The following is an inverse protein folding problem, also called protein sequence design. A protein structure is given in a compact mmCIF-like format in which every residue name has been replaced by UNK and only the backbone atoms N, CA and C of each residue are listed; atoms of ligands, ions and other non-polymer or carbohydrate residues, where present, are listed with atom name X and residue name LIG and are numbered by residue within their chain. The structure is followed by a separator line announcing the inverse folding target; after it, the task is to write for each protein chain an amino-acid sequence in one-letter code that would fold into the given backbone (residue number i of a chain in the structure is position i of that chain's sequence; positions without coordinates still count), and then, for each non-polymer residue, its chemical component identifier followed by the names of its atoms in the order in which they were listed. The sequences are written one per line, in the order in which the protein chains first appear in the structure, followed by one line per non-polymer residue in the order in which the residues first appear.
data_IF_572868950585
#
_entry.id   IF_572868950585
#
_cell.length_a   1.000
_cell.length_b   1.000
_cell.length_c   1.000
_cell.angle_alpha   90.00
_cell.angle_beta   90.00
_cell.angle_gamma   90.00
#
_symmetry.space_group_name_H-M   'P 1'
#
loop_
_entity.id
_entity.type
_entity.pdbx_description
1 polymer ?
#
# COMPACT_ATOMS: atom_id res chain seq x y z
N UNK A 1 47.95 41.01 -22.28
CA UNK A 1 47.29 40.06 -23.26
C UNK A 1 47.53 38.37 -22.58
N UNK A 2 48.56 38.05 -20.95
CA UNK A 2 48.72 37.07 -20.82
C UNK A 2 47.53 36.27 -19.69
N UNK A 3 47.03 37.29 -19.12
CA UNK A 3 45.76 37.30 -17.98
C UNK A 3 44.52 36.70 -18.68
N UNK A 4 44.27 36.75 -19.94
CA UNK A 4 42.76 36.26 -20.29
C UNK A 4 43.31 34.61 -20.90
N UNK A 5 44.42 34.29 -21.26
CA UNK A 5 44.92 33.20 -21.50
C UNK A 5 44.83 31.99 -20.34
N UNK A 6 45.67 32.59 -19.13
CA UNK A 6 45.15 31.98 -17.43
C UNK A 6 43.69 31.96 -17.20
N UNK A 7 43.04 32.85 -17.81
CA UNK A 7 41.00 32.52 -17.21
C UNK A 7 40.82 31.31 -18.39
N UNK A 8 41.33 31.56 -19.15
CA UNK A 8 40.98 30.52 -20.38
C UNK A 8 41.21 29.44 -19.63
N UNK A 9 42.38 29.06 -19.22
CA UNK A 9 42.96 27.61 -18.69
C UNK A 9 42.05 26.93 -17.93
N UNK A 10 41.87 27.87 -16.87
CA UNK A 10 41.30 27.72 -15.51
C UNK A 10 39.68 27.39 -15.56
N UNK A 11 39.07 27.40 -16.73
CA UNK A 11 37.59 26.85 -17.62
C UNK A 11 37.87 25.10 -18.27
N UNK A 12 38.89 24.73 -18.00
CA UNK A 12 39.04 23.75 -18.40
C UNK A 12 39.65 22.45 -17.35
N UNK A 13 38.97 23.09 -16.17
CA UNK A 13 38.81 21.77 -15.00
C UNK A 13 37.28 21.26 -15.13
N UNK A 14 37.28 19.86 -16.18
CA UNK A 14 35.73 19.61 -16.09
C UNK A 14 36.01 19.60 -14.59
N UNK A 15 34.18 19.85 -14.48
CA UNK A 15 33.31 19.80 -13.35
C UNK A 15 33.53 18.34 -13.49
N UNK A 16 34.24 17.26 -12.93
CA UNK A 16 34.10 15.59 -12.31
C UNK A 16 32.69 16.15 -11.49
N UNK A 17 31.51 15.83 -12.17
CA UNK A 17 30.62 15.84 -11.76
C UNK A 17 30.78 15.05 -10.15
N UNK A 18 30.28 15.66 -9.23
CA UNK A 18 30.26 14.82 -7.46
C UNK A 18 28.97 14.06 -8.27
N UNK A 19 29.05 13.12 -8.43
CA UNK A 19 27.91 12.19 -8.47
C UNK A 19 28.07 11.89 -7.49
N UNK A 20 27.28 12.33 -6.32
CA UNK A 20 26.70 11.98 -4.95
C UNK A 20 26.29 10.70 -5.36
N UNK A 21 26.81 9.83 -4.88
CA UNK A 21 26.34 8.37 -4.58
C UNK A 21 25.83 8.36 -3.29
N UNK A 22 24.25 8.34 -3.41
CA UNK A 22 23.64 8.10 -1.96
C UNK A 22 23.72 6.79 -1.38
N UNK A 23 24.52 6.66 -1.16
CA UNK A 23 25.19 5.62 -0.29
C UNK A 23 24.37 5.32 0.79
N UNK A 24 23.62 4.11 1.43
CA UNK A 24 22.38 3.60 2.29
C UNK A 24 22.10 2.23 2.02
N UNK A 25 21.32 1.90 3.11
CA UNK A 25 20.45 0.69 2.85
C UNK A 25 19.64 0.95 2.83
N UNK A 26 18.86 -0.07 1.80
CA UNK A 26 17.51 -0.20 1.97
C UNK A 26 17.08 -1.56 2.79
N UNK A 27 16.35 -1.24 3.89
CA UNK A 27 15.72 -2.36 4.65
C UNK A 27 14.25 -2.79 3.93
N UNK A 28 14.55 -3.74 3.28
CA UNK A 28 13.13 -4.52 2.34
C UNK A 28 12.80 -5.69 3.66
N UNK A 29 11.47 -5.72 3.41
CA UNK A 29 10.65 -6.88 4.53
C UNK A 29 9.68 -7.20 3.55
N UNK A 30 9.59 -8.60 2.86
CA UNK A 30 8.63 -8.90 2.35
C UNK A 30 7.72 -10.05 3.53
N UNK A 31 6.45 -9.81 3.90
CA UNK A 31 5.55 -10.20 4.80
C UNK A 31 4.57 -11.28 4.00
N UNK A 32 4.59 -12.58 3.90
CA UNK A 32 3.57 -13.48 3.21
C UNK A 32 2.96 -13.83 4.19
N UNK A 33 1.57 -13.73 3.69
CA UNK A 33 0.06 -14.26 4.83
C UNK A 33 0.00 -16.07 4.26
N UNK A 34 -0.61 -16.47 5.16
CA UNK A 34 -0.89 -17.89 4.37
C UNK A 34 -2.64 -17.16 3.94
N UNK A 35 -3.22 -17.75 3.11
CA UNK A 35 -4.31 -18.05 2.81
C UNK A 35 -5.58 -17.97 3.32
N UNK A 36 -6.50 -16.82 3.41
CA UNK A 36 -7.68 -16.98 4.71
C UNK A 36 -8.77 -17.56 4.27
N UNK A 37 -9.29 -18.52 5.54
CA UNK A 37 -10.21 -19.22 4.96
C UNK A 37 -11.57 -18.35 5.51
N UNK A 38 -12.59 -18.26 4.38
CA UNK A 38 -13.92 -17.69 4.53
C UNK A 38 -15.27 -18.23 4.62
N UNK A 39 -15.81 -18.61 5.21
CA UNK A 39 -16.66 -19.57 5.76
C UNK A 39 -18.16 -19.07 5.77
N UNK A 40 -18.49 -18.91 5.16
CA UNK A 40 -20.26 -18.71 5.36
C UNK A 40 -21.10 -19.31 5.69
N UNK A 41 -21.30 -19.16 6.86
CA UNK A 41 -22.66 -20.01 7.61
C UNK A 41 -24.12 -19.31 7.92
N UNK A 42 -25.06 -19.86 7.73
CA UNK A 42 -25.94 -20.09 7.64
C UNK A 42 -26.75 -19.15 8.67
N UNK A 43 -26.29 -19.73 9.95
CA UNK A 43 -26.53 -18.80 11.65
C UNK A 43 -25.76 -17.81 11.42
N UNK A 44 -24.96 -17.40 10.83
CA UNK A 44 -24.34 -15.92 10.80
C UNK A 44 -24.94 -14.91 9.53
N UNK A 45 -25.22 -13.73 10.07
CA UNK A 45 -25.35 -12.49 8.91
C UNK A 45 -23.91 -12.11 8.10
N UNK A 46 -22.80 -12.63 8.87
CA UNK A 46 -21.44 -11.96 8.02
C UNK A 46 -20.64 -13.50 8.26
N UNK A 47 -19.73 -13.48 7.31
CA UNK A 47 -19.24 -14.83 6.87
C UNK A 47 -18.17 -14.83 8.26
N UNK A 48 -17.16 -15.82 8.54
CA UNK A 48 -16.80 -16.18 9.44
C UNK A 48 -15.21 -16.06 8.31
N UNK A 49 -13.89 -15.40 8.64
CA UNK A 49 -13.28 -15.34 7.76
C UNK A 49 -12.16 -15.27 9.34
N UNK A 50 -10.81 -16.32 8.91
CA UNK A 50 -9.65 -16.82 9.67
C UNK A 50 -8.39 -16.51 8.77
N UNK A 51 -7.87 -15.21 8.84
CA UNK A 51 -6.46 -15.53 8.00
C UNK A 51 -5.21 -15.89 9.32
N UNK A 52 -5.50 -16.69 10.18
CA UNK A 52 -4.49 -17.12 10.72
C UNK A 52 -4.03 -16.44 11.86
N UNK A 53 -3.22 -16.75 12.91
CA UNK A 53 -2.80 -15.87 13.95
C UNK A 53 -2.42 -14.19 13.71
N UNK A 54 -2.39 -13.74 12.14
CA UNK A 54 -1.71 -12.33 11.83
C UNK A 54 -2.88 -11.82 11.87
N UNK A 55 -2.99 -10.72 13.10
CA UNK A 55 -4.22 -9.33 13.14
C UNK A 55 -3.82 -8.30 12.28
N UNK A 56 -2.55 -8.10 11.46
CA UNK A 56 -2.16 -7.68 10.22
C UNK A 56 -3.19 -8.09 9.14
N UNK A 57 -3.25 -9.20 9.14
CA UNK A 57 -4.15 -9.36 7.87
C UNK A 57 -5.80 -10.03 7.71
N UNK A 58 -5.88 -9.80 8.71
CA UNK A 58 -7.45 -9.97 9.50
C UNK A 58 -8.57 -8.75 8.99
N UNK A 59 -9.19 -8.94 7.48
CA UNK A 59 -9.89 -7.98 7.64
C UNK A 59 -10.97 -7.30 8.42
N UNK A 60 -11.01 -5.94 8.12
CA UNK A 60 -12.44 -5.47 8.53
C UNK A 60 -13.56 -5.81 8.26
N UNK A 61 -14.36 -6.50 8.99
CA UNK A 61 -15.69 -6.57 8.54
C UNK A 61 -16.77 -5.79 8.86
N UNK A 62 -17.85 -4.57 8.03
CA UNK A 62 -18.94 -4.32 8.61
C UNK A 62 -19.85 -4.31 7.85
N UNK A 63 -20.90 -4.21 8.81
CA UNK A 63 -22.32 -4.56 7.73
C UNK A 63 -23.35 -3.32 8.20
N UNK A 64 -23.87 -2.87 7.15
CA UNK A 64 -24.93 -1.99 7.09
C UNK A 64 -26.47 -2.32 6.36
N UNK A 65 -27.24 -1.69 7.03
CA UNK A 65 -28.37 -1.97 6.33
C UNK A 65 -28.93 -0.96 5.54
N UNK A 66 -29.25 -1.75 4.07
CA UNK A 66 -29.62 -0.65 3.46
C UNK A 66 -31.26 -0.89 2.74
N UNK A 67 -31.96 0.29 2.94
CA UNK A 67 -33.22 0.08 2.87
C UNK A 67 -33.62 0.58 1.66
N UNK A 68 -34.09 -0.30 0.66
CA UNK A 68 -34.56 -0.32 -0.69
C UNK A 68 -35.38 0.55 -1.37
N UNK A 69 -35.32 1.86 -2.09
CA UNK A 69 -36.29 2.73 -2.35
C UNK A 69 -37.56 1.86 -3.25
N UNK A 70 -38.16 1.69 -3.08
CA UNK A 70 -39.25 0.85 -3.42
C UNK A 70 -40.23 0.18 -2.40
N UNK A 71 -41.82 -0.12 -3.50
CA UNK A 71 -42.82 -0.70 -2.83
C UNK A 71 -42.54 -1.74 -1.83
N UNK A 72 -41.59 -2.53 -2.29
CA UNK A 72 -41.12 -3.98 -1.14
C UNK A 72 -40.47 -3.21 -0.23
N UNK A 73 -40.47 -3.07 1.47
CA UNK A 73 -39.40 -3.00 2.37
C UNK A 73 -38.43 -4.43 2.59
N UNK A 74 -37.75 -4.63 1.76
CA UNK A 74 -36.89 -6.03 1.89
C UNK A 74 -35.56 -4.91 2.55
N UNK A 75 -35.42 -5.49 3.99
CA UNK A 75 -34.35 -5.11 4.36
C UNK A 75 -32.87 -5.81 3.84
N UNK A 76 -32.58 -5.35 3.04
CA UNK A 76 -31.26 -5.50 2.19
C UNK A 76 -29.58 -5.22 3.07
N UNK A 77 -29.13 -6.62 3.18
CA UNK A 77 -27.93 -6.10 4.07
C UNK A 77 -26.68 -6.01 3.10
N UNK A 78 -25.93 -5.36 3.22
CA UNK A 78 -24.49 -4.94 2.68
C UNK A 78 -23.78 -5.54 3.44
N UNK A 79 -22.78 -6.02 3.20
CA UNK A 79 -21.23 -6.89 4.05
C UNK A 79 -20.32 -6.53 3.57
N UNK A 80 -19.30 -5.47 3.90
CA UNK A 80 -18.29 -5.23 3.17
C UNK A 80 -17.16 -5.69 3.90
N UNK A 81 -15.91 -6.07 3.34
CA UNK A 81 -15.11 -6.59 3.61
C UNK A 81 -13.47 -5.99 3.06
N UNK A 82 -12.60 -5.10 4.17
CA UNK A 82 -11.88 -4.34 3.80
C UNK A 82 -10.42 -4.99 4.11
N UNK A 83 -9.69 -4.59 3.56
CA UNK A 83 -7.97 -5.19 4.04
C UNK A 83 -6.83 -4.09 4.09
#
# INVERSE_FOLDING_TARGET
MTRALLLAMGLLIPAYTLAESVTGSIGVRLVIFSRCEIQRSEARSVPQIDCGRQASAQPRVTRSVIQSEGSERRNHQLVTIEW
#
